data_IF_298100193173
#
_entry.id   IF_298100193173
#
_cell.length_a   1.000
_cell.length_b   1.000
_cell.length_c   1.000
_cell.angle_alpha   90.00
_cell.angle_beta   90.00
_cell.angle_gamma   90.00
#
_symmetry.space_group_name_H-M   'P 1'
#
loop_
_entity.id
_entity.type
_entity.pdbx_description
1 polymer ?
#
# COMPACT_ATOMS: atom_id res chain seq x y z
N UNK A 1 -5.90 10.28 -21.56
CA UNK A 1 -4.45 10.35 -21.06
C UNK A 1 -3.76 11.33 -21.78
N UNK A 2 -3.17 12.97 -21.06
CA UNK A 2 -2.11 13.65 -22.11
C UNK A 2 -0.58 12.63 -21.61
N UNK A 3 -0.03 12.38 -22.67
CA UNK A 3 0.89 11.70 -22.90
C UNK A 3 1.46 10.80 -23.41
N UNK A 4 2.59 10.48 -23.64
CA UNK A 4 2.87 8.84 -24.54
C UNK A 4 3.23 7.95 -23.26
N UNK A 5 2.70 6.85 -23.09
CA UNK A 5 3.10 5.34 -21.82
C UNK A 5 3.34 4.20 -22.77
N UNK A 6 4.04 3.77 -22.27
CA UNK A 6 4.42 2.27 -22.83
C UNK A 6 3.02 1.62 -22.37
N UNK A 7 3.27 0.76 -23.17
CA UNK A 7 2.19 -0.75 -22.85
C UNK A 7 2.57 -1.63 -21.67
N UNK A 8 1.34 -1.77 -21.37
CA UNK A 8 1.63 -2.23 -19.73
C UNK A 8 2.13 -3.47 -19.75
N UNK A 9 3.10 -4.49 -18.56
CA UNK A 9 3.14 -5.62 -19.81
C UNK A 9 2.11 -6.33 -18.38
N UNK A 10 1.95 -7.25 -19.23
CA UNK A 10 0.63 -7.99 -18.72
C UNK A 10 1.44 -9.24 -17.59
N UNK A 11 0.69 -9.61 -16.77
CA UNK A 11 0.87 -9.90 -15.24
C UNK A 11 -0.30 -10.60 -14.40
N UNK A 12 0.02 -11.97 -13.81
CA UNK A 12 -1.35 -12.36 -13.73
C UNK A 12 -1.56 -11.69 -12.34
N UNK A 13 -3.42 -11.97 -12.31
CA UNK A 13 -4.15 -11.10 -11.47
C UNK A 13 -3.91 -12.05 -9.96
N UNK A 14 -3.41 -13.04 -10.22
CA UNK A 14 -3.33 -13.89 -8.42
C UNK A 14 -1.83 -13.90 -8.76
N UNK A 15 -1.09 -13.06 -7.76
CA UNK A 15 0.66 -13.42 -7.62
C UNK A 15 0.58 -15.03 -6.69
N UNK A 16 1.59 -15.24 -6.94
CA UNK A 16 2.46 -16.10 -5.98
C UNK A 16 3.04 -15.46 -4.48
N UNK A 17 2.07 -15.92 -3.53
CA UNK A 17 2.87 -15.58 -1.92
C UNK A 17 3.87 -16.24 -1.63
N UNK A 18 4.62 -15.75 -1.71
CA UNK A 18 6.20 -16.87 -1.51
C UNK A 18 6.35 -16.65 0.13
N UNK A 19 6.00 -17.93 1.26
CA UNK A 19 6.81 -17.94 2.80
C UNK A 19 7.87 -17.77 2.29
N UNK A 20 8.61 -16.49 1.65
CA UNK A 20 10.26 -16.52 2.49
C UNK A 20 9.76 -15.92 3.81
N UNK A 21 11.04 -15.98 4.46
CA UNK A 21 10.76 -16.34 6.30
C UNK A 21 10.61 -14.20 6.38
N UNK A 22 9.50 -13.83 5.83
CA UNK A 22 9.10 -12.05 6.24
C UNK A 22 7.91 -12.48 6.00
N UNK A 23 7.30 -11.23 6.79
CA UNK A 23 5.70 -12.02 6.84
C UNK A 23 4.89 -11.19 6.03
N UNK A 24 4.04 -12.47 5.55
CA UNK A 24 3.31 -12.62 4.51
C UNK A 24 1.57 -11.84 5.49
N UNK A 25 1.05 -10.49 4.96
CA UNK A 25 0.26 -10.40 5.83
C UNK A 25 -0.91 -11.09 5.76
N UNK A 26 -1.31 -11.51 6.84
CA UNK A 26 -2.81 -12.29 7.23
C UNK A 26 -3.77 -11.96 6.61
N UNK A 27 -4.19 -11.09 6.04
CA UNK A 27 -5.24 -10.06 5.84
C UNK A 27 -5.05 -9.00 5.26
N UNK A 28 -6.05 -8.54 4.27
CA UNK A 28 -5.36 -7.08 3.63
C UNK A 28 -5.82 -5.79 4.13
N UNK A 29 -4.96 -5.19 4.54
CA UNK A 29 -4.72 -4.06 5.18
C UNK A 29 -4.57 -2.75 4.55
N UNK A 30 -5.06 -1.31 4.50
CA UNK A 30 -4.58 -0.40 4.36
C UNK A 30 -3.35 0.10 4.60
N UNK A 31 -2.40 0.76 3.78
CA UNK A 31 -1.16 1.15 4.59
C UNK A 31 -1.56 2.77 4.45
N UNK A 32 -0.77 2.94 5.61
CA UNK A 32 -0.48 4.38 5.74
C UNK A 32 0.04 4.89 4.36
N UNK A 33 1.30 4.42 4.71
CA UNK A 33 1.93 4.99 3.45
C UNK A 33 2.34 4.34 1.89
N UNK A 34 2.47 4.65 1.00
CA UNK A 34 2.79 3.83 0.04
C UNK A 34 4.47 4.51 -0.09
N UNK A 35 5.64 3.43 -0.48
CA UNK A 35 6.63 4.36 -0.79
C UNK A 35 6.57 4.13 -3.03
N UNK A 36 6.60 4.82 -3.50
CA UNK A 36 6.54 5.09 -4.42
C UNK A 36 7.87 5.71 -5.80
N UNK A 37 8.59 4.16 -6.11
CA UNK A 37 9.71 4.46 -6.62
C UNK A 37 9.38 5.38 -8.11
N UNK A 38 10.02 6.34 -8.43
CA UNK A 38 9.78 7.61 -9.80
C UNK A 38 10.47 6.94 -10.44
N UNK A 39 10.16 5.91 -11.15
CA UNK A 39 11.03 5.16 -12.47
C UNK A 39 10.69 3.74 -12.37
N UNK A 40 11.67 3.25 -13.73
CA UNK A 40 11.11 1.41 -13.30
C UNK A 40 11.98 1.02 -12.77
N UNK A 41 11.53 -0.58 -12.03
CA UNK A 41 12.14 -0.95 -10.74
C UNK A 41 13.92 -0.78 -10.80
N UNK A 42 14.18 -0.98 -12.23
CA UNK A 42 15.89 -1.59 -12.20
C UNK A 42 16.17 0.20 -12.31
N UNK A 43 16.08 1.19 -12.37
CA UNK A 43 16.44 2.39 -11.85
C UNK A 43 16.56 3.16 -10.89
N UNK A 44 18.23 2.84 -10.27
CA UNK A 44 18.66 2.91 -8.86
C UNK A 44 18.91 5.19 -9.12
N UNK A 45 18.23 5.85 -9.95
CA UNK A 45 19.02 6.86 -9.69
C UNK A 45 17.41 7.33 -9.57
N UNK A 46 16.21 6.94 -10.18
CA UNK A 46 14.79 7.47 -9.32
C UNK A 46 14.91 7.68 -7.30
N UNK A 47 13.98 8.26 -7.27
CA UNK A 47 13.80 9.07 -6.23
C UNK A 47 12.67 8.10 -5.65
N UNK A 48 12.26 7.84 -4.69
CA UNK A 48 11.63 7.51 -3.95
C UNK A 48 10.45 8.30 -2.53
N UNK A 49 9.40 8.17 -2.85
CA UNK A 49 8.64 8.93 -2.46
C UNK A 49 7.69 8.78 -1.05
N UNK A 50 7.44 9.35 -0.09
CA UNK A 50 6.43 8.86 0.89
C UNK A 50 5.62 9.14 0.85
N UNK A 51 4.30 8.42 0.58
CA UNK A 51 3.07 9.54 0.03
C UNK A 51 2.00 8.77 0.71
N UNK A 52 0.50 9.15 2.10
CA UNK A 52 0.05 8.45 2.04
C UNK A 52 -1.20 7.85 1.18
N UNK A 53 -1.41 6.58 1.57
CA UNK A 53 -2.08 5.58 0.69
C UNK A 53 -3.65 6.58 -0.19
N UNK A 54 -4.11 7.52 0.25
CA UNK A 54 -5.19 7.89 -0.27
C UNK A 54 -4.80 9.15 -1.13
N UNK A 55 -3.67 9.37 -0.56
CA UNK A 55 -3.21 10.86 -1.53
C UNK A 55 -2.37 9.97 -2.61
N UNK A 56 -2.06 8.81 -2.23
CA UNK A 56 -1.34 8.17 -3.84
C UNK A 56 -2.33 7.41 -4.93
N UNK A 57 -3.41 7.12 -4.44
CA UNK A 57 -4.53 6.97 -5.06
C UNK A 57 -5.22 8.04 -5.89
N UNK A 58 -5.22 9.60 -5.17
CA UNK A 58 -5.85 10.81 -5.49
C UNK A 58 -5.57 10.88 -6.39
N UNK A 59 -3.89 10.83 -6.70
CA UNK A 59 -2.91 11.40 -7.65
C UNK A 59 -2.84 10.64 -9.21
N UNK A 60 -3.08 9.40 -8.54
CA UNK A 60 -2.64 8.22 -9.74
C UNK A 60 -4.36 8.68 -10.30
N UNK A 61 -5.39 8.71 -9.90
CA UNK A 61 -6.50 8.65 -10.77
C UNK A 61 -6.33 9.87 -11.20
N UNK A 62 -6.22 11.01 -10.66
CA UNK A 62 -6.25 12.27 -11.41
C UNK A 62 -5.04 12.82 -12.46
N UNK A 63 -4.04 11.47 -12.82
CA UNK A 63 -3.18 11.49 -13.50
C UNK A 63 -3.96 10.73 -14.86
N UNK A 64 -4.73 9.57 -14.41
CA UNK A 64 -4.58 8.31 -15.50
C UNK A 64 -6.24 8.62 -16.03
N UNK A 65 -6.96 8.94 -15.39
CA UNK A 65 -8.66 9.41 -15.85
C UNK A 65 -8.83 10.90 -15.71
N UNK A 66 -10.32 10.88 -16.47
CA UNK A 66 -10.63 12.28 -16.62
C UNK A 66 -12.18 12.42 -15.62
N UNK A 67 -12.00 13.85 -14.04
CA UNK A 67 -12.37 13.71 -13.41
C UNK A 67 -14.03 14.62 -13.71
N UNK A 68 -14.01 14.59 -15.13
CA UNK A 68 -15.81 14.67 -15.50
C UNK A 68 -16.06 13.68 -15.92
N UNK A 69 -16.05 12.55 -15.57
CA UNK A 69 -16.15 10.89 -16.12
C UNK A 69 -17.28 10.94 -15.36
N UNK A 70 -18.44 9.92 -15.87
CA UNK A 70 -19.81 9.52 -14.76
C UNK A 70 -18.92 9.22 -13.62
N UNK A 71 -19.79 9.43 -12.64
CA UNK A 71 -19.08 8.64 -11.42
C UNK A 71 -18.97 7.71 -10.83
N UNK A 72 -20.34 6.24 -11.55
CA UNK A 72 -19.76 5.14 -11.68
C UNK A 72 -18.47 4.39 -12.36
N UNK A 73 -17.94 5.60 -13.52
CA UNK A 73 -17.17 5.33 -14.04
C UNK A 73 -15.54 5.65 -13.36
N UNK A 74 -15.44 6.72 -12.64
CA UNK A 74 -14.71 7.31 -11.72
C UNK A 74 -14.15 6.41 -10.15
N UNK A 75 -15.58 6.02 -10.07
CA UNK A 75 -15.77 4.70 -8.53
C UNK A 75 -15.02 3.43 -9.48
N UNK A 76 -15.45 2.61 -10.77
CA UNK A 76 -14.37 1.48 -11.38
C UNK A 76 -13.48 1.52 -11.25
N UNK A 77 -12.98 2.58 -12.19
CA UNK A 77 -11.59 2.89 -12.53
C UNK A 77 -10.58 3.37 -10.84
N UNK A 78 -10.89 4.39 -9.91
CA UNK A 78 -10.60 4.01 -8.71
C UNK A 78 -10.26 2.31 -8.01
N UNK A 79 -11.17 1.63 -7.96
CA UNK A 79 -11.45 0.62 -7.65
C UNK A 79 -10.21 -0.25 -8.26
N UNK A 80 -10.18 -0.38 -9.29
CA UNK A 80 -9.43 -1.14 -9.79
C UNK A 80 -8.12 -0.55 -9.62
N UNK A 81 -7.77 0.91 -9.44
CA UNK A 81 -6.28 1.56 -8.87
C UNK A 81 -6.10 0.93 -7.49
N UNK A 82 -6.93 1.00 -6.71
CA UNK A 82 -6.66 0.57 -5.34
C UNK A 82 -6.94 -0.91 -5.25
N UNK A 83 -7.10 -1.78 -5.96
CA UNK A 83 -7.29 -3.32 -5.76
C UNK A 83 -6.01 -3.74 -6.20
N UNK A 84 -5.32 -2.91 -7.14
CA UNK A 84 -3.67 -3.07 -7.84
C UNK A 84 -2.74 -2.70 -7.11
N UNK A 85 -3.20 -1.27 -6.09
CA UNK A 85 -2.03 -1.21 -5.09
C UNK A 85 -1.95 -1.53 -4.10
N UNK A 86 -3.37 -2.39 -3.17
CA UNK A 86 -3.09 -3.24 -2.44
C UNK A 86 -2.87 -4.94 -2.46
N UNK A 87 -2.66 -5.13 -3.69
CA UNK A 87 -1.85 -6.15 -4.18
C UNK A 87 -0.55 -6.38 -4.14
N UNK A 88 0.42 -5.07 -4.96
CA UNK A 88 1.66 -4.81 -4.88
C UNK A 88 2.00 -4.72 -3.38
N UNK A 89 0.94 -3.84 -2.34
CA UNK A 89 1.27 -4.34 -0.75
C UNK A 89 1.03 -5.29 -0.19
N UNK A 90 0.09 -6.20 -0.39
CA UNK A 90 0.11 -7.66 0.02
C UNK A 90 0.64 -8.54 -0.16
N UNK A 91 1.33 -8.38 -1.48
CA UNK A 91 1.90 -9.54 -2.04
C UNK A 91 3.11 -9.05 -1.95
N UNK A 92 3.92 -7.83 -0.89
CA UNK A 92 5.14 -7.28 -0.79
C UNK A 92 6.21 -7.59 -2.46
N UNK A 93 5.25 -7.08 -3.56
CA UNK A 93 5.96 -7.77 -4.55
C UNK A 93 7.36 -7.30 -5.23
N UNK A 94 7.31 -5.92 -4.99
CA UNK A 94 9.01 -5.26 -5.34
C UNK A 94 9.98 -6.09 -4.07
N UNK A 95 9.17 -5.87 -2.66
CA UNK A 95 10.32 -6.54 -1.64
C UNK A 95 10.91 -7.61 -1.50
N UNK A 96 9.63 -8.91 -2.18
CA UNK A 96 10.69 -9.88 -2.42
C UNK A 96 11.18 -9.97 -3.47
N UNK A 97 11.18 -9.16 -4.19
CA UNK A 97 12.35 -9.09 -5.38
C UNK A 97 13.81 -8.35 -4.56
N UNK A 98 13.54 -8.04 -3.49
CA UNK A 98 15.45 -7.15 -2.74
C UNK A 98 14.89 -5.80 -3.24
N UNK A 99 13.63 -5.10 -3.57
CA UNK A 99 13.81 -3.32 -3.78
C UNK A 99 13.33 -3.44 -2.33
N UNK A 100 13.64 -2.17 -2.03
CA UNK A 100 12.91 -1.27 -0.76
C UNK A 100 11.67 -0.53 -0.79
N UNK A 101 11.16 -0.26 -2.09
CA UNK A 101 9.74 0.22 -2.23
C UNK A 101 8.71 -0.52 -2.42
N UNK A 102 7.12 0.27 -2.98
CA UNK A 102 5.94 -0.39 -2.78
C UNK A 102 5.45 -0.66 -4.14
N UNK A 103 5.69 0.56 -4.75
CA UNK A 103 5.18 0.57 -6.52
C UNK A 103 5.89 1.78 -7.33
N UNK A 104 5.54 1.33 -8.67
CA UNK A 104 6.93 2.21 -9.51
C UNK A 104 5.64 3.47 -10.06
N UNK A 105 6.25 4.59 -10.30
CA UNK A 105 5.75 5.58 -11.17
C UNK A 105 5.31 5.18 -12.85
N UNK A 106 5.98 3.93 -13.33
CA UNK A 106 5.80 3.43 -14.84
C UNK A 106 4.78 3.10 -14.91
N UNK A 107 3.93 3.36 -15.83
CA UNK A 107 2.71 2.61 -16.62
C UNK A 107 3.06 1.22 -17.49
N UNK A 108 4.43 0.86 -17.73
CA UNK A 108 4.63 -0.45 -17.70
C UNK A 108 4.42 -1.49 -16.74
N UNK A 109 4.72 -1.25 -15.65
CA UNK A 109 4.45 -2.15 -14.64
C UNK A 109 3.88 -1.90 -13.62
N UNK A 110 3.46 -0.35 -13.02
CA UNK A 110 2.22 0.34 -12.41
C UNK A 110 1.38 1.15 -12.83
N UNK A 111 1.37 2.55 -12.34
CA UNK A 111 0.90 3.59 -12.11
C UNK A 111 1.45 5.01 -12.65
N UNK A 112 0.90 5.64 -13.48
CA UNK A 112 0.95 7.07 -13.25
C UNK A 112 0.81 7.61 -11.97
N UNK A 113 2.31 7.83 -11.46
CA UNK A 113 2.31 8.83 -10.68
C UNK A 113 2.93 9.94 -10.52
N UNK A 114 2.88 11.37 -10.29
CA UNK A 114 3.75 12.48 -10.78
C UNK A 114 3.62 13.02 -9.56
N UNK A 115 5.16 13.28 -8.76
CA UNK A 115 5.30 14.13 -7.77
C UNK A 115 4.59 16.06 -7.74
N UNK A 116 3.58 16.42 -6.74
CA UNK A 116 3.45 17.33 -6.88
C UNK A 116 1.84 17.80 -7.92
N UNK A 117 1.34 16.55 -8.21
CA UNK A 117 0.07 16.75 -9.15
C UNK A 117 -1.03 17.10 -8.23
N UNK A 118 -1.50 18.36 -9.08
CA UNK A 118 -2.77 18.96 -8.96
C UNK A 118 -4.20 17.65 -8.63
N UNK A 119 -4.74 17.83 -7.58
CA UNK A 119 -5.89 16.74 -7.22
C UNK A 119 -7.50 17.38 -7.64
N UNK A 120 -8.13 16.63 -8.25
CA UNK A 120 -9.25 16.86 -8.83
C UNK A 120 -10.87 16.46 -7.52
N UNK A 121 -11.39 17.70 -7.66
CA UNK A 121 -12.01 17.61 -5.92
C UNK A 121 -13.00 16.27 -6.30
N UNK A 122 -13.85 15.82 -7.15
CA UNK A 122 -14.76 14.27 -8.00
C UNK A 122 -13.67 13.46 -7.53
N UNK A 123 -12.67 13.03 -7.80
CA UNK A 123 -12.11 12.08 -7.48
C UNK A 123 -12.14 11.69 -6.28
N UNK A 124 -11.30 13.11 -5.27
CA UNK A 124 -10.72 13.03 -4.14
C UNK A 124 -11.77 12.43 -3.06
N UNK A 125 -13.41 12.90 -3.54
CA UNK A 125 -14.48 12.76 -2.84
C UNK A 125 -14.77 11.18 -3.22
N UNK A 126 -14.98 10.56 -4.60
CA UNK A 126 -14.74 8.90 -4.74
C UNK A 126 -13.72 8.32 -3.87
N UNK A 127 -12.84 8.72 -3.67
CA UNK A 127 -11.26 8.33 -3.05
C UNK A 127 -11.88 7.91 -1.58
N UNK A 128 -12.25 9.12 -0.74
CA UNK A 128 -12.63 9.26 0.65
C UNK A 128 -13.41 8.50 0.68
N UNK A 129 -14.57 8.55 0.14
CA UNK A 129 -15.76 7.17 0.43
C UNK A 129 -15.58 5.66 -0.02
N UNK A 130 -14.11 5.44 -0.59
CA UNK A 130 -13.99 4.05 -0.68
C UNK A 130 -13.02 3.63 -0.22
N UNK A 131 -12.01 4.16 0.11
CA UNK A 131 -10.33 4.20 0.04
C UNK A 131 -10.29 2.69 0.74
N UNK A 132 -11.26 2.01 1.82
CA UNK A 132 -11.25 1.01 2.46
C UNK A 132 -11.28 -0.18 1.73
N UNK A 133 -12.08 0.10 0.16
CA UNK A 133 -12.38 -0.81 -0.20
C UNK A 133 -11.32 -1.46 -1.28
N UNK A 134 -11.56 -2.61 -1.50
CA UNK A 134 -10.47 -3.52 -2.90
C UNK A 134 -11.61 -4.62 -3.40
N UNK A 135 -11.16 -4.97 -4.50
CA UNK A 135 -11.43 -5.68 -5.49
C UNK A 135 -11.24 -7.60 -5.32
N UNK A 136 -11.98 -8.26 -5.39
CA UNK A 136 -12.51 -9.52 -4.98
C UNK A 136 -12.69 -10.69 -5.73
N UNK A 137 -12.00 -11.65 -5.10
CA UNK A 137 -12.75 -13.29 -5.68
C UNK A 137 -12.89 -14.19 -4.83
N UNK A 138 -13.84 -15.18 -4.88
CA UNK A 138 -14.37 -16.64 -4.10
C UNK A 138 -12.91 -17.54 -4.45
N UNK A 139 -12.75 -17.43 -2.76
CA UNK A 139 -10.88 -18.28 -2.13
C UNK A 139 -10.11 -18.15 -2.81
N UNK A 140 -9.74 -16.23 -2.80
CA UNK A 140 -8.70 -15.71 -3.02
C UNK A 140 -8.60 -14.46 -1.89
N UNK A 141 -6.87 -14.63 -1.03
CA UNK A 141 -6.74 -13.95 0.05
C UNK A 141 -6.38 -12.57 -0.35
N UNK A 142 -5.57 -12.45 -1.67
CA UNK A 142 -4.88 -11.27 -1.60
C UNK A 142 -6.43 -10.45 -2.67
N UNK A 143 -6.15 -9.31 -2.76
CA UNK A 143 -6.50 -8.06 -3.68
C UNK A 143 -6.05 -8.84 -5.07
N UNK A 144 -6.97 -8.58 -6.16
CA UNK A 144 -6.75 -8.59 -7.47
C UNK A 144 -6.02 -7.89 -8.07
N UNK A 145 -4.79 -8.23 -8.80
CA UNK A 145 -4.00 -7.68 -9.37
C UNK A 145 -4.55 -6.75 -10.53
N UNK A 146 -5.58 -5.59 -10.30
CA UNK A 146 -6.32 -5.57 -11.80
C UNK A 146 -5.72 -4.26 -12.41
N UNK A 147 -5.14 -4.87 -13.93
CA UNK A 147 -4.46 -4.31 -14.87
C UNK A 147 -5.54 -3.68 -15.59
N UNK A 148 -5.06 -2.65 -16.14
CA UNK A 148 -6.22 -1.69 -17.24
C UNK A 148 -5.23 -0.69 -18.11
N UNK A 149 -5.91 0.01 -19.10
CA UNK A 149 -5.19 0.54 -20.20
C UNK A 149 -6.03 1.77 -20.50
N UNK A 150 -5.81 2.34 -21.33
CA UNK A 150 -6.36 3.55 -22.53
C UNK A 150 -7.14 2.75 -23.28
N UNK A 151 -7.31 1.92 -23.40
CA UNK A 151 -8.24 1.47 -25.38
C UNK A 151 -8.52 2.17 -26.00
N UNK A 152 -7.74 3.41 -26.10
CA UNK A 152 -7.60 4.28 -26.83
C UNK A 152 -6.35 4.35 -28.43
N UNK A 153 -5.49 4.55 -27.38
CA UNK A 153 -4.01 4.29 -27.46
C UNK A 153 -2.55 2.91 -27.59
N UNK A 154 -3.77 1.91 -26.80
CA UNK A 154 -3.12 0.67 -26.28
C UNK A 154 -4.25 0.14 -26.04
N UNK A 155 -4.39 -1.18 -26.79
CA UNK A 155 -5.50 -2.31 -26.75
C UNK A 155 -4.81 -3.39 -25.23
N UNK A 156 -5.56 -3.85 -24.76
CA UNK A 156 -5.47 -4.46 -23.94
C UNK A 156 -6.26 -5.96 -23.72
N UNK A 157 -6.11 -7.01 -23.92
CA UNK A 157 -6.98 -8.16 -23.90
C UNK A 157 -7.30 -8.23 -22.43
N UNK A 158 -8.62 -8.74 -21.95
CA UNK A 158 -9.14 -9.33 -20.95
C UNK A 158 -8.90 -8.21 -19.96
N UNK A 159 -8.57 -6.95 -19.95
CA UNK A 159 -8.49 -5.63 -19.11
C UNK A 159 -9.65 -4.58 -19.10
N UNK A 160 -9.84 -4.30 -18.27
CA UNK A 160 -10.60 -2.77 -18.12
C UNK A 160 -9.86 -1.58 -19.00
N UNK A 161 -10.84 -1.04 -19.99
CA UNK A 161 -10.45 -0.12 -20.46
C UNK A 161 -11.02 1.16 -19.98
N UNK A 162 -9.82 1.98 -20.13
CA UNK A 162 -10.75 3.43 -19.14
C UNK A 162 -11.46 3.95 -20.71
N UNK A 163 -11.63 3.88 -21.72
CA UNK A 163 -12.41 4.55 -22.43
C UNK A 163 -13.78 3.95 -22.73
N UNK A 164 -13.52 2.56 -22.83
CA UNK A 164 -14.42 1.73 -22.61
C UNK A 164 -15.27 1.61 -21.45
N UNK A 165 -14.68 1.37 -20.23
CA UNK A 165 -15.90 2.09 -18.58
C UNK A 165 -16.34 3.50 -18.51
N UNK A 166 -15.85 4.08 -19.41
CA UNK A 166 -16.62 5.04 -19.39
C UNK A 166 -17.36 5.04 -20.73
N UNK A 167 -17.64 4.61 -21.29
CA UNK A 167 -19.11 3.98 -22.44
C UNK A 167 -19.70 3.58 -21.68
N UNK A 168 -19.54 3.02 -21.18
CA UNK A 168 -20.49 1.59 -19.94
C UNK A 168 -20.85 2.59 -19.03
N UNK A 169 -20.57 3.25 -18.42
CA UNK A 169 -21.05 4.27 -17.35
C UNK A 169 -21.78 5.27 -18.12
N UNK A 170 -21.80 5.84 -19.18
CA UNK A 170 -22.56 6.82 -19.86
C UNK A 170 -24.02 5.92 -20.46
N UNK A 171 -24.06 4.73 -20.40
CA UNK A 171 -24.80 3.39 -20.94
C UNK A 171 -25.72 3.51 -19.60
N UNK A 172 -25.63 3.74 -18.20
CA UNK A 172 -25.86 3.79 -16.44
C UNK A 172 -25.76 2.48 -15.91
N UNK A 173 -24.63 2.07 -16.58
CA UNK A 173 -23.99 1.02 -15.55
C UNK A 173 -23.07 1.02 -14.75
N UNK A 174 -23.60 0.32 -13.48
CA UNK A 174 -23.11 0.69 -12.07
C UNK A 174 -21.71 0.14 -12.10
N UNK A 175 -20.72 0.53 -11.13
CA UNK A 175 -19.16 0.67 -11.09
C UNK A 175 -18.81 -0.93 -10.93
N UNK A 176 -20.06 -1.49 -10.22
CA UNK A 176 -19.76 -3.28 -9.94
C UNK A 176 -19.86 -3.85 -11.46
N UNK A 177 -21.21 -3.26 -12.23
CA UNK A 177 -21.29 -3.97 -13.53
C UNK A 177 -20.32 -3.63 -14.66
N UNK A 178 -19.82 -2.09 -14.95
CA UNK A 178 -18.31 -2.57 -15.28
C UNK A 178 -17.49 -2.93 -14.90
N UNK A 179 -16.87 -3.26 -13.80
CA UNK A 179 -15.94 -4.56 -12.97
C UNK A 179 -16.13 -5.98 -13.96
N UNK A 180 -17.67 -5.95 -13.86
CA UNK A 180 -17.37 -7.89 -13.96
C UNK A 180 -17.68 -8.05 -15.59
N UNK A 181 -18.54 -6.70 -16.05
CA UNK A 181 -17.95 -6.66 -17.51
C UNK A 181 -16.60 -6.55 -18.10
N UNK A 182 -15.62 -6.69 -17.54
CA UNK A 182 -13.87 -6.47 -18.00
C UNK A 182 -13.65 -7.60 -16.84
N UNK A 183 -13.70 -7.93 -15.89
CA UNK A 183 -12.74 -9.15 -14.98
C UNK A 183 -13.85 -10.17 -14.58
N UNK A 184 -14.99 -10.66 -15.08
CA UNK A 184 -15.57 -11.68 -14.75
C UNK A 184 -16.88 -11.46 -13.76
N UNK A 185 -18.03 -12.25 -13.97
CA UNK A 185 -18.97 -11.50 -12.71
C UNK A 185 -18.64 -12.67 -11.58
N UNK A 186 -18.11 -13.27 -11.31
CA UNK A 186 -17.42 -13.74 -9.91
C UNK A 186 -16.62 -12.71 -9.08
N UNK A 187 -16.57 -11.31 -9.70
CA UNK A 187 -15.93 -10.11 -8.96
C UNK A 187 -16.62 -9.35 -8.02
N UNK A 188 -16.28 -9.31 -6.58
CA UNK A 188 -17.16 -8.27 -5.85
C UNK A 188 -16.18 -7.27 -5.23
N UNK A 189 -16.87 -6.30 -4.96
CA UNK A 189 -16.15 -5.83 -3.71
C UNK A 189 -15.90 -5.84 -2.23
N UNK A 190 -14.60 -5.90 -1.70
CA UNK A 190 -14.33 -6.24 -0.55
C UNK A 190 -13.42 -5.22 0.38
N UNK A 191 -14.02 -5.39 1.34
CA UNK A 191 -13.62 -4.00 2.74
C UNK A 191 -12.76 -4.16 3.07
N UNK A 192 -11.28 -3.94 3.34
CA UNK A 192 -10.08 -4.04 4.16
C UNK A 192 -10.12 -3.47 5.45
N UNK A 193 -9.65 -4.19 6.28
CA UNK A 193 -9.36 -3.77 7.55
C UNK A 193 -8.68 -2.74 7.80
N UNK A 194 -9.29 -1.25 7.57
CA UNK A 194 -8.52 -0.36 8.18
C UNK A 194 -7.61 -0.08 9.60
N UNK A 195 -6.11 -0.39 9.36
CA UNK A 195 -5.03 -0.03 10.14
C UNK A 195 -5.03 1.43 10.62
N UNK A 196 -6.13 1.94 11.44
CA UNK A 196 -6.02 3.19 12.29
C UNK A 196 -5.03 2.73 12.89
N UNK A 197 -3.53 3.90 12.58
CA UNK A 197 -2.72 3.45 13.62
C UNK A 197 -1.39 2.46 13.57
N UNK A 198 -1.22 1.93 12.25
CA UNK A 198 0.83 2.69 12.01
C UNK A 198 0.94 4.05 13.15
N UNK A 199 0.91 3.62 14.17
CA UNK A 199 1.61 5.34 15.02
C UNK A 199 2.63 5.66 14.40
N UNK A 200 2.44 6.87 13.52
CA UNK A 200 2.80 7.63 12.94
C UNK A 200 4.15 7.11 12.13
N UNK A 201 3.50 7.94 10.78
CA UNK A 201 4.67 7.99 9.82
C UNK A 201 6.15 7.61 10.16
N UNK A 202 7.27 6.75 9.54
CA UNK A 202 8.33 6.79 9.70
C UNK A 202 8.82 8.29 9.36
N UNK A 203 10.02 8.47 10.59
CA UNK A 203 10.84 9.63 10.55
C UNK A 203 10.91 10.23 9.75
N UNK A 204 11.03 9.40 8.46
CA UNK A 204 11.98 9.78 7.06
C UNK A 204 14.05 9.74 7.13
N UNK A 205 14.01 9.18 8.20
CA UNK A 205 15.60 8.93 9.00
C UNK A 205 15.80 7.74 9.61
N UNK A 206 16.72 6.83 9.92
CA UNK A 206 16.66 6.01 10.68
C UNK A 206 16.71 6.48 12.08
N UNK A 207 16.33 5.59 13.23
CA UNK A 207 16.64 5.83 14.43
C UNK A 207 17.26 4.39 15.17
N UNK A 208 18.40 5.50 15.37
CA UNK A 208 19.60 4.54 16.47
C UNK A 208 20.36 5.22 17.24
N UNK A 209 21.63 4.78 17.86
CA UNK A 209 21.80 5.32 19.26
C UNK A 209 22.06 6.94 18.53
N UNK A 210 21.47 7.47 19.76
CA UNK A 210 21.55 9.42 19.52
C UNK A 210 20.10 9.95 19.15
N UNK A 211 19.71 9.26 18.45
CA UNK A 211 17.96 9.46 18.06
C UNK A 211 17.75 10.32 18.95
N UNK A 212 16.77 11.13 19.01
CA UNK A 212 15.43 11.46 20.10
C UNK A 212 14.17 12.38 19.54
N UNK A 213 13.85 12.42 20.34
CA UNK A 213 12.25 13.30 19.70
C UNK A 213 11.30 12.31 20.20
N UNK A 214 10.26 12.93 19.95
CA UNK A 214 8.46 12.13 19.72
C UNK A 214 8.56 10.83 18.95
N UNK A 215 9.16 10.74 17.78
CA UNK A 215 9.65 9.20 16.82
C UNK A 215 9.90 8.25 18.09
N UNK A 216 11.01 8.86 18.42
CA UNK A 216 11.55 7.28 19.59
C UNK A 216 10.53 7.32 21.09
N UNK A 217 9.63 8.11 21.56
CA UNK A 217 9.06 7.77 22.70
C UNK A 217 7.84 6.61 21.92
N UNK A 218 7.50 7.31 20.74
CA UNK A 218 6.58 6.13 20.07
C UNK A 218 7.24 5.03 19.75
N UNK A 219 8.46 4.91 19.39
CA UNK A 219 8.64 3.68 19.26
C UNK A 219 9.13 2.62 20.76
N UNK A 220 9.49 3.48 21.69
CA UNK A 220 9.71 2.69 23.02
C UNK A 220 8.05 2.46 23.50
N UNK A 221 6.91 3.32 23.54
CA UNK A 221 6.25 2.85 23.72
C UNK A 221 5.34 1.66 23.21
N UNK A 222 5.34 1.57 21.53
CA UNK A 222 5.26 0.67 21.15
C UNK A 222 5.95 -0.77 21.55
N UNK A 223 7.28 -0.53 21.26
CA UNK A 223 8.05 -1.87 22.08
C UNK A 223 7.39 -2.31 23.70
N UNK A 224 7.18 -1.38 24.08
CA UNK A 224 6.76 -2.14 25.48
C UNK A 224 5.73 -2.63 25.47
N UNK A 225 4.48 -1.99 24.95
CA UNK A 225 2.76 -2.92 24.72
C UNK A 225 3.62 -4.57 23.86
N UNK A 226 4.56 -4.62 22.87
CA UNK A 226 4.85 -5.59 22.31
C UNK A 226 5.65 -6.29 23.29
N UNK A 227 6.50 -5.74 24.65
CA UNK A 227 7.39 -6.78 25.50
C UNK A 227 6.36 -7.46 26.75
N UNK A 228 5.09 -6.36 26.75
CA UNK A 228 4.29 -6.87 27.89
C UNK A 228 3.85 -8.84 27.28
N UNK A 229 3.88 -9.01 25.63
CA UNK A 229 3.85 -10.40 25.25
C UNK A 229 4.82 -10.83 25.07
N UNK A 230 5.84 -10.46 24.72
CA UNK A 230 7.10 -10.81 23.91
C UNK A 230 8.32 -10.62 25.66
N UNK A 231 8.21 -11.04 26.36
CA UNK A 231 8.91 -10.74 27.61
C UNK A 231 10.67 -10.89 27.11
N UNK A 232 11.04 -11.36 25.72
CA UNK A 232 12.55 -11.51 25.33
C UNK A 232 12.74 -10.29 25.33
N UNK A 233 11.35 -9.25 24.86
CA UNK A 233 11.82 -7.67 24.94
C UNK A 233 11.90 -6.80 25.86
N UNK A 234 12.90 -6.04 26.55
CA UNK A 234 13.40 -5.65 27.91
C UNK A 234 12.85 -4.76 27.73
N UNK A 235 12.14 -4.41 29.06
CA UNK A 235 11.00 -2.69 29.04
C UNK A 235 11.73 -1.76 29.24
N UNK A 236 11.37 -1.01 28.69
CA UNK A 236 11.84 0.46 27.97
C UNK A 236 11.64 1.64 29.31
N UNK A 237 11.83 2.66 29.68
CA UNK A 237 11.83 3.78 29.68
C UNK A 237 11.14 4.62 28.58
N UNK A 238 9.83 5.31 28.70
CA UNK A 238 9.52 6.10 27.50
C UNK A 238 10.07 7.73 27.74
N UNK A 239 11.49 7.85 27.41
CA UNK A 239 12.34 9.45 27.95
C UNK A 239 12.15 9.44 26.40
N UNK A 240 12.33 9.23 24.97
CA UNK A 240 11.90 9.79 23.54
C UNK A 240 14.03 9.90 23.51
N UNK A 241 14.53 9.26 23.92
CA UNK A 241 16.02 8.90 23.85
C UNK A 241 16.70 7.40 23.37
N UNK A 242 17.13 7.66 22.36
CA UNK A 242 17.65 6.24 21.83
C UNK A 242 18.79 5.83 22.20
N UNK A 243 18.96 4.69 23.41
CA UNK A 243 20.33 4.93 24.14
C UNK A 243 20.29 3.37 23.97
N UNK A 244 21.16 2.42 24.23
CA UNK A 244 21.65 1.18 24.42
C UNK A 244 20.87 0.46 24.46
N UNK A 245 19.94 0.57 25.25
CA UNK A 245 18.61 0.05 25.68
C UNK A 245 17.55 -0.42 24.61
N UNK A 246 17.44 0.92 24.01
CA UNK A 246 16.12 0.66 22.78
C UNK A 246 16.96 0.03 21.86
N UNK A 247 18.24 0.05 21.82
CA UNK A 247 18.72 -0.33 20.86
C UNK A 247 18.87 -2.15 20.83
N UNK A 248 18.78 -2.68 22.31
CA UNK A 248 18.91 -3.52 22.56
C UNK A 248 17.44 -4.53 22.28
N UNK A 249 16.07 -3.40 22.65
CA UNK A 249 15.02 -4.02 22.66
C UNK A 249 14.84 -4.23 21.19
N UNK A 250 15.48 -3.02 20.08
CA UNK A 250 14.70 -3.62 18.88
C UNK A 250 15.71 -4.63 17.99
N UNK A 251 16.93 -5.02 19.05
CA UNK A 251 17.70 -6.21 18.02
C UNK A 251 16.72 -7.42 18.56
N UNK A 252 15.86 -7.50 20.03
CA UNK A 252 15.61 -8.50 20.32
C UNK A 252 14.11 -8.66 19.52
N UNK A 253 13.49 -7.78 19.41
CA UNK A 253 12.10 -7.53 18.47
C UNK A 253 12.68 -7.95 17.47
N UNK A 254 13.97 -7.45 16.45
CA UNK A 254 14.28 -7.61 15.35
C UNK A 254 14.98 -9.39 15.43
N UNK A 255 15.01 -9.99 16.16
CA UNK A 255 15.73 -11.66 16.23
C UNK A 255 14.39 -11.97 16.23
N UNK A 256 13.38 -11.78 17.25
CA UNK A 256 11.81 -12.22 17.00
C UNK A 256 11.19 -12.15 16.15
N UNK A 257 11.59 -11.54 15.05
CA UNK A 257 10.46 -11.28 13.87
C UNK A 257 11.61 -11.71 12.42
N UNK A 258 13.09 -12.17 12.97
CA UNK A 258 13.72 -13.41 12.00
C UNK A 258 14.52 -12.03 11.15
N UNK A 259 14.27 -10.80 11.39
CA UNK A 259 15.10 -9.40 10.72
C UNK A 259 16.87 -9.72 10.82
N UNK A 260 17.65 -8.51 10.79
CA UNK A 260 18.81 -8.30 10.84
C UNK A 260 18.73 -7.19 12.08
N UNK A 261 19.41 -8.32 12.68
CA UNK A 261 19.64 -7.97 14.45
C UNK A 261 20.47 -6.42 14.58
N UNK A 262 19.95 -5.32 13.56
CA UNK A 262 21.28 -3.96 13.63
C UNK A 262 20.95 -3.13 14.93
N UNK A 263 20.18 -3.70 15.61
CA UNK A 263 19.63 -2.64 16.49
C UNK A 263 19.37 -1.18 16.18
N UNK A 264 19.22 -1.11 15.01
CA UNK A 264 18.89 0.32 13.87
C UNK A 264 17.15 -0.04 13.71
N UNK A 265 16.67 0.97 13.58
CA UNK A 265 15.17 1.09 12.90
C UNK A 265 15.28 1.73 12.25
N UNK A 266 15.08 0.49 10.90
CA UNK A 266 14.71 1.28 9.47
C UNK A 266 13.82 1.37 9.37
N UNK A 267 13.42 1.48 7.96
CA UNK A 267 11.99 2.10 7.46
C UNK A 267 10.81 0.69 7.34
N UNK A 268 11.77 -0.95 7.06
CA UNK A 268 11.38 -1.60 7.27
C UNK A 268 10.63 -2.84 9.04
N UNK A 269 12.08 -1.81 9.89
CA UNK A 269 11.91 -2.48 11.38
C UNK A 269 10.56 -2.14 11.65
N UNK A 270 10.30 -0.39 11.34
CA UNK A 270 9.46 0.81 12.63
C UNK A 270 8.16 -0.17 11.66
N UNK A 271 7.89 0.07 10.36
CA UNK A 271 6.61 -1.31 9.82
C UNK A 271 6.15 -1.79 10.58
N UNK A 272 7.18 -2.89 10.67
CA UNK A 272 6.61 -3.87 11.35
C UNK A 272 6.71 -3.84 12.95
N UNK A 273 7.57 -3.06 13.57
CA UNK A 273 7.10 -2.50 15.23
C UNK A 273 5.69 -2.31 15.30
N UNK A 274 5.41 -1.34 14.62
CA UNK A 274 4.26 -0.74 14.28
C UNK A 274 2.82 -1.81 14.11
N UNK A 275 3.04 -2.70 13.09
CA UNK A 275 2.61 -3.78 12.35
C UNK A 275 1.74 -4.41 13.62
N UNK A 276 3.03 -4.91 14.58
CA UNK A 276 2.71 -5.82 15.41
C UNK A 276 2.21 -5.02 16.82
N UNK A 277 2.52 -4.10 17.43
CA UNK A 277 1.52 -3.24 18.26
C UNK A 277 0.48 -3.00 17.77
N UNK A 278 -0.31 -2.79 16.76
CA UNK A 278 -1.56 -2.50 16.13
C UNK A 278 -2.39 -3.73 16.51
N UNK A 279 -2.05 -5.14 16.10
CA UNK A 279 -2.43 -6.22 16.00
C UNK A 279 -2.59 -6.92 17.94
N UNK A 280 -1.48 -6.14 18.37
CA UNK A 280 -1.60 -6.66 20.16
C UNK A 280 -2.64 -5.40 20.50
N UNK A 281 -2.23 -4.44 20.59
CA UNK A 281 -3.55 -3.34 21.42
C UNK A 281 -5.15 -3.76 20.84
N UNK A 282 -5.27 -4.17 19.74
CA UNK A 282 -6.77 -4.30 19.48
C UNK A 282 -6.92 -5.77 20.09
N UNK A 283 -6.23 -6.39 20.88
CA UNK A 283 -6.21 -8.11 21.28
C UNK A 283 -6.64 -7.30 23.34
N UNK A 284 -5.78 -6.25 23.66
CA UNK A 284 -5.37 -5.35 24.37
C UNK A 284 -7.53 -4.72 25.04
N UNK A 285 -7.43 -3.79 24.32
CA UNK A 285 -9.35 -3.71 24.25
C UNK A 285 -10.36 -4.46 24.45
N UNK A 286 -10.06 -6.00 24.01
CA UNK A 286 -11.04 -6.55 24.23
C UNK A 286 -11.12 -7.39 25.34
N UNK A 287 -10.59 -6.89 26.65
CA UNK A 287 -9.93 -7.85 27.59
C UNK A 287 -10.52 -6.65 28.86
#
# INVERSE_FOLDING_TARGET
LYGSYPAKIPETEIKPVRQSGEIVLSRVVIPETIVVHDGVPTDSTALDYYVRYKDYIKNVASSEIYSTWPRQTLEANILAIMSFTLNRVYTEWYRNQNYNFTITSSTAFDHKWVNGRNIFESISQVVDEIFDNYLSRPNVKQPILTQYCDGKKSSCPDWMTQWGSKYLGDQGYSSIDILRYYYGDNMYINTAEQIQGIPSSWPGADLDIGSSGQKVRQLQEQLNLIGDYYTAIPALTVDGIYGERTAEAVRQFQRINNMPQTGVVDFPTWYRISDRYVRLSGIAELN
#
